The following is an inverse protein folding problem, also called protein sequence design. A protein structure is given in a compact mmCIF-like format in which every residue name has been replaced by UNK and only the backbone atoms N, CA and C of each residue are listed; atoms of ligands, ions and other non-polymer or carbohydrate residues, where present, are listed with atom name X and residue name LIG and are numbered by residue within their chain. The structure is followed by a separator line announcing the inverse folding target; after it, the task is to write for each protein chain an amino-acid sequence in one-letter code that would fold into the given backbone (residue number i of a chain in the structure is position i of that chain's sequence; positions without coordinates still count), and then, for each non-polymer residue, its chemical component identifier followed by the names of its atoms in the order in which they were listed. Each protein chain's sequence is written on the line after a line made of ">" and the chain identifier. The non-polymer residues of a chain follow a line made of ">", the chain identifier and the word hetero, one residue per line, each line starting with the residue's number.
data_IF_851139572564
#
_entry.id   IF_851139572564
#
_cell.length_a   1.000
_cell.length_b   1.000
_cell.length_c   1.000
_cell.angle_alpha   90.00
_cell.angle_beta   90.00
_cell.angle_gamma   90.00
#
_symmetry.space_group_name_H-M   'P 1'
#
loop_
_entity.id
_entity.type
_entity.pdbx_description
1 polymer ?
#
# COMPACT_ATOMS: atom_id res chain seq x y z
N UNK A 1 -31.86 2.52 -4.30
CA UNK A 1 -31.07 3.89 -4.92
C UNK A 1 -29.99 3.03 -5.97
N UNK A 2 -29.50 2.41 -5.92
CA UNK A 2 -27.81 1.61 -6.10
C UNK A 2 -28.63 0.04 -7.51
N UNK A 3 -29.51 -0.26 -7.49
CA UNK A 3 -30.30 -1.27 -8.40
C UNK A 3 -30.53 -0.46 -9.65
N UNK A 4 -30.89 1.17 -9.27
CA UNK A 4 -31.31 1.60 -11.02
C UNK A 4 -29.82 2.13 -11.76
N UNK A 5 -28.61 2.27 -10.88
CA UNK A 5 -27.56 2.62 -11.72
C UNK A 5 -26.60 1.00 -12.41
N UNK A 6 -27.11 0.17 -11.66
CA UNK A 6 -26.52 -1.54 -11.93
C UNK A 6 -27.47 -1.93 -13.60
N UNK A 7 -28.56 -1.23 -13.54
CA UNK A 7 -29.19 -1.40 -14.88
C UNK A 7 -28.74 -0.79 -15.89
N UNK A 8 -28.15 0.55 -15.67
CA UNK A 8 -27.66 1.56 -16.79
C UNK A 8 -26.06 1.18 -17.20
N UNK A 9 -25.51 0.89 -16.20
CA UNK A 9 -24.22 0.42 -16.80
C UNK A 9 -24.18 -0.96 -17.22
N UNK A 10 -24.92 -2.20 -17.44
CA UNK A 10 -25.38 -3.27 -18.17
C UNK A 10 -25.39 -2.92 -19.25
N UNK A 11 -26.43 -1.80 -19.69
CA UNK A 11 -27.17 -1.40 -21.16
C UNK A 11 -25.92 -0.57 -21.90
N UNK A 12 -25.03 -0.29 -20.83
CA UNK A 12 -24.17 0.87 -21.40
C UNK A 12 -23.07 -0.60 -21.93
N UNK A 13 -22.53 -1.39 -21.41
CA UNK A 13 -21.41 -2.49 -21.64
C UNK A 13 -22.21 -3.46 -22.80
N UNK A 14 -23.64 -3.51 -22.82
CA UNK A 14 -24.15 -4.49 -23.55
C UNK A 14 -24.34 -3.80 -25.20
N UNK A 15 -24.73 -2.14 -24.85
CA UNK A 15 -24.60 -1.46 -26.14
C UNK A 15 -22.65 -1.11 -26.99
N UNK A 16 -21.82 -1.36 -25.95
CA UNK A 16 -20.51 -1.22 -26.31
C UNK A 16 -20.16 -2.52 -26.92
N UNK A 17 -20.49 -3.99 -26.13
CA UNK A 17 -20.22 -5.27 -26.83
C UNK A 17 -20.56 -5.39 -28.78
N UNK A 18 -21.54 -4.77 -28.62
CA UNK A 18 -22.42 -4.61 -30.25
C UNK A 18 -21.61 -4.07 -31.27
N UNK A 19 -20.72 -2.74 -30.69
CA UNK A 19 -20.02 -1.37 -31.55
C UNK A 19 -18.89 -2.10 -31.50
N UNK A 20 -18.02 -3.01 -30.99
CA UNK A 20 -16.48 -3.75 -30.93
C UNK A 20 -16.44 -4.64 -32.04
N UNK A 21 -17.94 -5.38 -32.38
CA UNK A 21 -18.31 -6.38 -33.20
C UNK A 21 -18.14 -5.73 -34.70
N UNK A 22 -18.59 -4.35 -34.83
CA UNK A 22 -18.51 -3.62 -36.20
C UNK A 22 -17.61 -3.28 -36.45
N UNK A 23 -16.35 -2.83 -35.82
CA UNK A 23 -15.25 -2.01 -36.12
C UNK A 23 -13.89 -3.41 -36.57
N UNK A 24 -14.38 -4.57 -37.50
CA UNK A 24 -13.60 -4.98 -38.73
C UNK A 24 -13.60 -4.38 -39.71
N UNK A 25 -13.44 -3.72 -40.25
CA UNK A 25 -13.18 -3.39 -42.01
C UNK A 25 -13.97 -2.17 -42.10
N UNK A 26 -13.43 -0.68 -41.67
CA UNK A 26 -12.93 0.04 -42.68
C UNK A 26 -12.19 1.12 -42.26
N UNK A 27 -10.88 1.56 -42.49
CA UNK A 27 -10.19 2.72 -42.80
C UNK A 27 -10.67 3.85 -42.80
N UNK A 28 -10.55 4.96 -42.31
CA UNK A 28 -10.81 6.38 -43.08
C UNK A 28 -12.02 6.82 -43.17
N UNK A 29 -12.57 7.34 -42.79
CA UNK A 29 -13.25 8.81 -42.97
C UNK A 29 -14.61 9.00 -41.59
N UNK A 30 -14.41 9.73 -41.05
CA UNK A 30 -15.32 9.93 -40.35
C UNK A 30 -14.91 10.55 -38.40
N UNK A 31 -14.31 11.84 -38.62
CA UNK A 31 -14.07 12.53 -37.03
C UNK A 31 -16.19 13.10 -36.81
N UNK A 32 -16.76 11.85 -35.98
CA UNK A 32 -17.87 12.31 -35.45
C UNK A 32 -17.97 11.70 -34.09
N UNK A 33 -17.15 13.32 -33.39
CA UNK A 33 -17.34 13.06 -31.87
C UNK A 33 -17.83 11.91 -30.92
N UNK A 34 -17.00 10.62 -30.72
CA UNK A 34 -17.58 9.89 -29.72
C UNK A 34 -17.95 10.80 -29.11
N UNK A 35 -19.29 10.56 -27.79
CA UNK A 35 -19.49 11.20 -26.79
C UNK A 35 -18.79 11.17 -25.69
N UNK A 36 -18.32 12.26 -25.78
CA UNK A 36 -16.73 12.06 -24.80
C UNK A 36 -17.61 11.68 -23.37
N UNK A 37 -17.09 10.86 -23.06
CA UNK A 37 -17.88 10.58 -21.26
C UNK A 37 -16.91 11.30 -20.35
N UNK A 38 -17.58 11.93 -19.16
CA UNK A 38 -17.18 12.78 -18.09
C UNK A 38 -16.09 11.79 -17.18
N UNK A 39 -14.98 12.76 -16.92
CA UNK A 39 -14.17 11.96 -16.35
C UNK A 39 -14.48 11.30 -15.01
N UNK A 40 -15.70 11.67 -14.46
CA UNK A 40 -15.88 11.01 -12.92
C UNK A 40 -16.71 9.31 -13.65
N UNK A 41 -17.11 9.45 -15.07
CA UNK A 41 -17.58 8.14 -15.22
C UNK A 41 -16.38 6.99 -15.60
N UNK A 42 -15.24 7.74 -16.34
CA UNK A 42 -14.56 7.11 -17.32
C UNK A 42 -13.57 6.62 -15.85
N UNK A 43 -13.29 7.16 -14.57
CA UNK A 43 -13.11 6.48 -12.87
C UNK A 43 -13.76 5.57 -13.21
N UNK A 44 -15.16 5.71 -12.74
CA UNK A 44 -15.62 4.42 -12.23
C UNK A 44 -15.67 3.37 -13.16
N UNK A 45 -15.61 3.37 -14.82
CA UNK A 45 -15.66 2.30 -15.66
C UNK A 45 -14.18 1.33 -15.62
N UNK A 46 -13.26 2.45 -15.14
CA UNK A 46 -11.61 1.73 -15.00
C UNK A 46 -11.92 1.19 -13.59
N UNK A 47 -11.98 2.24 -12.37
CA UNK A 47 -12.19 1.18 -11.20
C UNK A 47 -12.90 0.17 -11.61
N UNK A 48 -13.74 -0.08 -12.25
CA UNK A 48 -14.87 -1.46 -11.84
C UNK A 48 -13.71 -2.60 -12.96
N UNK A 49 -13.04 -2.26 -14.23
CA UNK A 49 -11.98 -3.02 -14.89
C UNK A 49 -10.60 -3.29 -13.72
N UNK A 50 -10.39 -2.35 -12.65
CA UNK A 50 -9.26 -2.74 -12.43
C UNK A 50 -9.50 -4.17 -11.17
N UNK A 51 -10.60 -4.27 -10.96
CA UNK A 51 -10.99 -5.23 -9.68
C UNK A 51 -10.52 -5.36 -8.53
N UNK A 52 -10.18 -3.80 -8.02
CA UNK A 52 -9.19 -3.62 -7.12
C UNK A 52 -9.51 -4.20 -5.84
N UNK A 53 -8.23 -5.07 -5.39
CA UNK A 53 -8.63 -6.37 -4.32
C UNK A 53 -9.41 -5.86 -3.22
N UNK A 54 -10.22 -6.33 -2.34
CA UNK A 54 -10.97 -5.73 -1.25
C UNK A 54 -9.91 -5.61 0.10
N UNK A 55 -8.46 -5.97 -0.03
CA UNK A 55 -7.42 -5.76 0.89
C UNK A 55 -6.88 -4.76 0.69
N UNK A 56 -6.57 -3.89 -0.21
CA UNK A 56 -5.56 -2.28 -0.55
C UNK A 56 -5.96 -1.89 -1.62
N UNK A 57 -7.12 -2.13 -1.81
CA UNK A 57 -8.47 -1.04 -2.99
C UNK A 57 -7.65 -0.83 -4.33
N UNK A 58 -6.58 -1.98 -4.85
CA UNK A 58 -5.61 -1.50 -5.82
C UNK A 58 -5.56 -2.49 -6.97
N UNK A 59 -5.45 -2.02 -8.32
CA UNK A 59 -5.51 -2.65 -9.59
C UNK A 59 -5.02 -3.65 -9.67
N UNK A 60 -5.40 -5.51 -10.13
CA UNK A 60 -4.95 -6.40 -10.18
C UNK A 60 -4.16 -6.45 -11.69
N UNK A 61 -2.93 -7.12 -11.95
CA UNK A 61 -2.30 -7.47 -13.38
C UNK A 61 -3.34 -7.32 -14.99
N UNK A 62 -4.10 -7.75 -14.88
CA UNK A 62 -5.07 -7.87 -15.91
C UNK A 62 -5.78 -6.44 -16.02
N UNK A 63 -5.79 -5.67 -15.11
CA UNK A 63 -6.35 -4.77 -14.52
C UNK A 63 -5.49 -3.34 -15.73
N UNK A 64 -4.02 -3.47 -15.42
CA UNK A 64 -3.39 -2.67 -15.97
C UNK A 64 -3.10 -2.88 -17.54
N UNK A 65 -3.20 -4.24 -17.96
CA UNK A 65 -3.21 -4.60 -19.33
C UNK A 65 -4.52 -3.89 -20.15
N UNK A 66 -5.90 -3.74 -19.40
CA UNK A 66 -6.71 -3.17 -19.51
C UNK A 66 -6.79 -1.68 -19.99
N UNK A 67 -6.23 -0.97 -19.05
CA UNK A 67 -5.98 0.22 -18.77
C UNK A 67 -4.77 0.54 -20.01
N UNK A 68 -4.05 0.27 -20.17
CA UNK A 68 -3.25 0.54 -21.74
C UNK A 68 -4.08 0.72 -22.82
N UNK A 69 -4.92 -0.17 -22.72
CA UNK A 69 -5.96 -0.33 -24.10
C UNK A 69 -7.00 1.09 -23.81
N UNK A 70 -7.20 0.94 -22.92
CA UNK A 70 -8.01 2.29 -22.38
C UNK A 70 -7.41 3.77 -23.22
N UNK A 71 -6.11 3.56 -23.14
CA UNK A 71 -4.92 4.61 -23.23
C UNK A 71 -5.02 5.26 -25.04
N UNK A 72 -5.01 4.22 -25.95
CA UNK A 72 -5.61 4.18 -27.55
C UNK A 72 -6.75 4.71 -27.96
N UNK A 73 -7.70 4.64 -26.74
CA UNK A 73 -9.41 4.77 -27.45
C UNK A 73 -9.39 6.32 -28.09
N UNK A 74 -9.07 7.13 -27.15
CA UNK A 74 -9.04 8.72 -27.68
C UNK A 74 -8.22 9.66 -26.59
N UNK A 75 -8.04 11.16 -26.53
CA UNK A 75 -7.69 11.77 -25.69
C UNK A 75 -8.23 11.74 -24.33
N UNK A 76 -9.55 12.17 -24.26
CA UNK A 76 -9.83 11.73 -22.89
C UNK A 76 -9.75 10.59 -21.88
N UNK A 77 -10.03 9.65 -22.73
CA UNK A 77 -9.43 8.12 -21.98
C UNK A 77 -8.21 7.80 -21.81
N UNK A 78 -7.20 8.35 -22.43
CA UNK A 78 -5.78 8.41 -22.78
C UNK A 78 -5.23 9.57 -21.48
N UNK A 79 -5.78 10.48 -20.88
CA UNK A 79 -5.60 11.44 -20.14
C UNK A 79 -5.99 10.58 -18.47
N UNK A 80 -7.52 9.94 -18.58
CA UNK A 80 -7.84 9.15 -17.15
C UNK A 80 -6.84 8.17 -17.01
N UNK A 81 -6.63 7.14 -17.87
CA UNK A 81 -5.85 6.20 -18.00
C UNK A 81 -4.77 6.51 -17.54
N UNK A 82 -4.09 7.30 -17.51
CA UNK A 82 -2.65 7.61 -17.71
C UNK A 82 -2.67 8.39 -16.37
N UNK A 83 -3.88 8.98 -15.67
CA UNK A 83 -3.85 9.38 -14.00
C UNK A 83 -4.04 8.33 -13.49
N UNK A 84 -4.83 7.15 -13.90
CA UNK A 84 -5.11 6.21 -12.55
C UNK A 84 -3.92 5.13 -13.09
N UNK A 85 -3.01 4.98 -14.20
CA UNK A 85 -1.83 3.85 -14.02
C UNK A 85 -0.89 5.49 -12.73
N UNK A 86 -0.65 6.27 -13.13
CA UNK A 86 0.28 6.80 -12.28
C UNK A 86 -0.34 6.67 -10.49
N UNK A 87 -1.55 6.71 -10.30
CA UNK A 87 -1.70 6.74 -9.02
C UNK A 87 -1.15 5.94 -8.60
N UNK A 88 -0.50 4.53 -8.63
CA UNK A 88 0.48 3.67 -8.17
C UNK A 88 1.58 3.11 -8.67
N UNK A 89 2.48 4.42 -8.93
CA UNK A 89 3.69 4.05 -10.08
C UNK A 89 4.60 2.74 -10.03
N UNK A 90 4.84 2.63 -8.69
CA UNK A 90 5.48 1.27 -8.41
C UNK A 90 5.06 0.27 -7.87
N UNK A 91 3.16 -0.13 -8.43
CA UNK A 91 2.63 -1.36 -7.52
C UNK A 91 2.88 -2.58 -8.43
N UNK A 92 2.96 -2.14 -10.58
CA UNK A 92 3.36 -3.02 -11.42
C UNK A 92 4.57 -3.84 -10.99
N UNK A 93 5.36 -2.99 -10.63
CA UNK A 93 7.05 -3.91 -10.34
C UNK A 93 6.80 -4.84 -8.88
N UNK A 94 5.73 -5.12 -8.17
CA UNK A 94 5.70 -5.54 -7.02
C UNK A 94 4.76 -7.10 -7.18
N UNK A 95 4.14 -6.68 -8.78
CA UNK A 95 3.29 -7.76 -8.76
C UNK A 95 3.90 -9.13 -9.64
N UNK A 96 5.06 -8.83 -9.91
CA UNK A 96 6.68 -9.33 -10.65
C UNK A 96 7.30 -9.89 -9.75
N UNK A 97 7.56 -10.85 -8.74
CA UNK A 97 8.39 -11.29 -7.61
C UNK A 97 9.32 -12.24 -8.51
N UNK A 98 9.60 -12.18 -9.75
CA UNK A 98 10.18 -13.14 -10.48
C UNK A 98 11.31 -12.97 -11.01
N UNK A 99 12.46 -12.52 -11.13
CA UNK A 99 13.65 -12.94 -11.58
C UNK A 99 14.13 -12.52 -12.79
N UNK A 100 13.98 -11.47 -13.84
CA UNK A 100 13.71 -10.72 -15.12
C UNK A 100 14.51 -9.53 -14.30
N UNK A 101 15.63 -9.59 -15.44
CA UNK A 101 16.76 -7.76 -15.59
C UNK A 101 15.60 -6.60 -16.03
N UNK A 102 14.44 -7.30 -16.53
CA UNK A 102 14.17 -6.03 -17.28
C UNK A 102 12.81 -5.10 -16.33
N UNK A 103 12.77 -5.91 -15.06
CA UNK A 103 11.91 -5.38 -14.10
C UNK A 103 12.66 -4.12 -13.02
N UNK A 104 13.80 -4.56 -13.08
CA UNK A 104 14.70 -3.26 -12.39
C UNK A 104 15.01 -1.90 -13.47
N UNK A 105 15.20 -2.39 -14.50
CA UNK A 105 15.13 -1.38 -15.19
C UNK A 105 13.96 -0.60 -15.94
N UNK A 106 12.67 -1.47 -15.76
CA UNK A 106 11.53 -0.29 -15.75
C UNK A 106 11.09 0.46 -14.84
N UNK A 107 11.66 0.09 -13.73
CA UNK A 107 11.82 1.21 -12.20
C UNK A 107 11.96 2.41 -12.56
N UNK A 108 13.94 2.06 -12.76
CA UNK A 108 14.82 2.94 -12.84
C UNK A 108 14.24 4.05 -14.12
N UNK A 109 13.30 3.57 -15.18
CA UNK A 109 12.51 4.25 -16.07
C UNK A 109 11.82 5.25 -14.89
N UNK A 110 10.84 4.68 -14.61
CA UNK A 110 9.89 5.92 -13.55
C UNK A 110 10.50 6.79 -12.63
N UNK A 111 11.67 6.68 -12.35
CA UNK A 111 12.60 7.27 -11.71
C UNK A 111 12.96 8.45 -12.08
N UNK A 112 13.57 8.40 -14.11
CA UNK A 112 14.17 8.89 -14.55
C UNK A 112 12.95 9.58 -15.33
N UNK A 113 11.70 9.41 -15.43
CA UNK A 113 10.84 10.00 -15.74
C UNK A 113 10.72 11.06 -15.00
N UNK A 114 10.17 11.20 -13.67
CA UNK A 114 10.35 12.02 -12.40
C UNK A 114 11.40 12.93 -12.34
N UNK A 115 12.28 12.48 -12.62
CA UNK A 115 13.82 13.33 -12.32
C UNK A 115 13.97 14.37 -14.06
N UNK A 116 13.09 13.83 -14.49
CA UNK A 116 13.25 15.02 -16.14
C UNK A 116 12.08 16.19 -15.77
N UNK A 117 11.40 15.82 -14.52
CA UNK A 117 9.99 16.93 -14.39
C UNK A 117 11.01 17.72 -13.27
N UNK A 118 11.82 17.66 -12.71
CA UNK A 118 12.33 18.44 -11.64
C UNK A 118 12.49 20.08 -11.94
N UNK A 119 12.18 21.16 -11.51
CA UNK A 119 12.81 22.53 -11.85
C UNK A 119 13.99 22.85 -11.82
N UNK A 120 14.20 24.10 -11.78
CA UNK A 120 15.82 24.24 -11.96
C UNK A 120 16.33 24.15 -11.18
N UNK A 121 15.70 24.72 -10.05
CA UNK A 121 16.36 24.95 -8.44
C UNK A 121 16.12 23.49 -7.58
N UNK A 122 15.73 23.15 -7.98
CA UNK A 122 15.89 21.55 -7.36
C UNK A 122 17.03 20.45 -8.33
N UNK A 123 17.38 20.90 -9.31
CA UNK A 123 18.21 19.87 -10.57
C UNK A 123 19.46 20.72 -9.79
N UNK A 124 19.53 21.83 -9.66
CA UNK A 124 21.07 22.69 -9.33
C UNK A 124 22.03 22.29 -8.54
N UNK A 125 21.39 22.01 -7.11
CA UNK A 125 22.20 21.27 -6.21
C UNK A 125 22.12 19.57 -6.27
N UNK A 126 21.83 19.11 -7.38
CA UNK A 126 22.09 17.89 -7.62
C UNK A 126 22.91 17.54 -8.77
N UNK A 127 23.18 18.60 -9.52
CA UNK A 127 24.07 18.34 -10.18
C UNK A 127 25.45 19.71 -9.84
N UNK A 128 25.40 20.07 -9.16
CA UNK A 128 26.46 20.53 -8.14
C UNK A 128 27.02 19.55 -7.21
N UNK A 129 26.71 18.33 -7.00
CA UNK A 129 27.45 17.17 -6.22
C UNK A 129 27.74 16.25 -6.70
N UNK A 130 27.50 16.49 -8.35
CA UNK A 130 28.00 15.45 -9.74
C UNK A 130 27.41 14.22 -9.67
N UNK A 131 25.29 14.56 -9.21
CA UNK A 131 24.48 13.60 -9.43
C UNK A 131 24.50 13.72 -11.01
N UNK A 132 24.17 12.46 -12.03
CA UNK A 132 23.98 12.90 -13.10
C UNK A 132 22.41 12.63 -13.25
N UNK A 133 21.61 13.61 -14.08
CA UNK A 133 20.38 13.63 -14.27
C UNK A 133 20.19 13.56 -15.71
N UNK A 134 18.83 12.39 -15.82
CA UNK A 134 18.31 12.81 -17.47
C UNK A 134 18.14 14.46 -17.97
N UNK A 135 17.86 14.38 -18.99
CA UNK A 135 17.60 15.84 -19.87
C UNK A 135 16.16 16.08 -19.21
N UNK A 136 16.35 17.41 -18.46
CA UNK A 136 15.07 17.94 -18.43
C UNK A 136 13.95 17.59 -19.27
N UNK A 137 12.54 17.84 -19.50
CA UNK A 137 11.88 17.62 -19.99
C UNK A 137 10.64 19.01 -19.66
N UNK A 138 10.81 20.29 -20.19
CA UNK A 138 9.83 21.32 -19.94
C UNK A 138 8.56 21.48 -20.11
N UNK A 139 7.93 20.26 -20.96
CA UNK A 139 6.46 20.14 -21.86
C UNK A 139 6.26 18.97 -21.82
N UNK A 140 6.18 18.43 -20.27
CA UNK A 140 5.63 17.42 -19.86
C UNK A 140 4.13 17.25 -20.67
N UNK A 141 3.39 15.91 -21.48
CA UNK A 141 2.13 15.74 -21.83
C UNK A 141 1.38 15.99 -20.65
N UNK A 142 1.42 15.40 -19.71
CA UNK A 142 1.03 15.38 -18.70
C UNK A 142 1.54 15.45 -17.03
N UNK A 143 1.37 16.00 -16.28
CA UNK A 143 1.52 16.24 -14.86
C UNK A 143 1.48 15.28 -14.08
N UNK A 144 2.65 14.07 -14.25
CA UNK A 144 2.47 12.91 -13.80
C UNK A 144 2.79 12.89 -11.81
N UNK A 145 3.42 14.20 -11.57
CA UNK A 145 3.61 13.71 -10.05
C UNK A 145 2.14 14.38 -9.21
N UNK A 146 1.17 14.91 -9.68
CA UNK A 146 0.47 15.54 -9.38
C UNK A 146 -0.82 13.85 -8.96
N UNK A 147 -0.45 12.86 -10.09
CA UNK A 147 -1.26 11.71 -9.84
C UNK A 147 -0.90 11.01 -8.68
N UNK A 148 -0.01 10.81 -8.01
CA UNK A 148 0.65 10.38 -7.32
C UNK A 148 -0.10 10.15 -6.10
N UNK A 149 -0.90 8.87 -5.28
CA UNK A 149 -1.65 9.03 -4.57
C UNK A 149 -1.46 7.38 -3.49
N UNK A 150 -0.07 7.03 -3.85
CA UNK A 150 0.50 5.62 -3.25
C UNK A 150 1.85 5.51 -3.29
N UNK A 151 2.39 5.37 -2.55
CA UNK A 151 3.63 5.70 -2.33
C UNK A 151 4.49 4.39 -1.81
N UNK A 152 4.77 3.46 -2.87
CA UNK A 152 6.06 2.28 -2.16
C UNK A 152 7.52 2.98 -1.94
N UNK A 153 7.59 3.58 -1.11
CA UNK A 153 8.91 3.92 -0.32
C UNK A 153 10.33 3.28 -0.29
N UNK A 154 9.61 2.08 -0.21
CA UNK A 154 10.78 1.35 -0.28
C UNK A 154 11.37 0.86 -1.68
N UNK A 155 10.21 0.48 -2.66
CA UNK A 155 10.68 0.41 -3.89
C UNK A 155 11.19 1.60 -4.61
N UNK A 156 10.62 3.24 -4.54
CA UNK A 156 11.36 3.94 -4.89
C UNK A 156 12.67 4.41 -4.17
N UNK A 157 12.69 4.07 -3.17
CA UNK A 157 14.30 4.28 -2.30
C UNK A 157 15.56 3.42 -3.61
N UNK A 158 14.81 2.22 -3.38
CA UNK A 158 15.43 1.00 -4.14
C UNK A 158 16.07 0.85 -5.91
N UNK A 159 14.91 1.56 -6.23
CA UNK A 159 14.90 2.20 -7.37
C UNK A 159 15.88 3.58 -8.07
N UNK A 160 16.22 4.31 -7.02
CA UNK A 160 16.77 5.04 -7.01
C UNK A 160 18.20 5.35 -6.98
N UNK A 161 18.44 3.95 -5.53
CA UNK A 161 19.95 3.26 -5.41
C UNK A 161 20.52 2.87 -6.55
N UNK A 162 19.06 2.21 -7.25
CA UNK A 162 20.06 1.49 -8.52
C UNK A 162 20.73 1.95 -9.88
N UNK A 163 19.85 3.16 -9.70
CA UNK A 163 21.03 4.03 -10.81
C UNK A 163 21.85 4.77 -10.18
N UNK A 164 22.38 4.81 -8.98
CA UNK A 164 23.29 5.26 -8.79
C UNK A 164 24.07 4.36 -8.16
N UNK A 165 24.18 3.21 -7.51
CA UNK A 165 24.97 2.17 -7.61
C UNK A 165 25.99 1.56 -8.41
N UNK A 166 27.19 2.35 -8.54
CA UNK A 166 28.31 1.91 -9.40
C UNK A 166 28.71 0.91 -8.47
N UNK A 167 29.64 0.09 -9.03
CA UNK A 167 30.19 -1.14 -8.77
C UNK A 167 31.34 -1.47 -7.13
N UNK A 168 30.87 0.21 -6.50
CA UNK A 168 31.95 0.39 -5.36
C UNK A 168 31.33 1.04 -4.37
N UNK A 169 31.23 0.70 -3.10
CA UNK A 169 30.20 1.04 -2.33
C UNK A 169 30.95 2.27 -1.90
N UNK A 170 30.66 3.63 -1.91
CA UNK A 170 31.09 4.50 -1.09
C UNK A 170 30.02 5.49 -0.24
N UNK A 171 30.55 6.48 0.82
CA UNK A 171 29.97 7.15 1.48
C UNK A 171 28.73 8.29 0.56
N UNK A 172 29.62 8.76 -0.30
CA UNK A 172 29.03 9.37 -1.25
C UNK A 172 27.78 8.93 -1.78
N UNK A 173 27.34 7.80 -1.98
CA UNK A 173 26.36 6.98 -2.33
C UNK A 173 24.80 7.19 -1.76
N UNK A 174 25.39 6.99 -0.31
CA UNK A 174 23.62 7.01 0.38
C UNK A 174 23.65 8.58 0.69
N UNK A 175 24.09 9.31 0.59
CA UNK A 175 23.93 11.01 0.33
C UNK A 175 23.53 11.52 -0.75
N UNK A 176 23.91 10.89 -2.22
CA UNK A 176 23.02 11.44 -3.60
C UNK A 176 21.75 10.64 -3.53
N UNK A 177 21.43 9.26 -2.58
CA UNK A 177 20.22 8.62 -2.55
C UNK A 177 19.34 9.22 -2.15
N UNK A 178 19.87 10.03 -0.86
CA UNK A 178 18.88 10.68 0.07
C UNK A 178 18.60 11.83 -0.49
N UNK A 179 19.46 12.54 -1.40
CA UNK A 179 19.30 13.67 -2.05
C UNK A 179 18.17 14.07 -3.09
N UNK A 180 18.46 12.66 -3.96
CA UNK A 180 17.48 12.45 -4.95
C UNK A 180 16.10 12.07 -4.95
N UNK A 181 15.87 11.12 -3.46
CA UNK A 181 14.98 10.84 -3.06
C UNK A 181 13.78 11.80 -2.27
N UNK A 182 14.73 12.78 -1.76
CA UNK A 182 13.87 14.18 -0.98
C UNK A 182 13.56 14.94 -2.10
N UNK A 183 14.53 15.34 -3.48
CA UNK A 183 14.04 16.02 -4.76
C UNK A 183 12.64 15.37 -5.04
N UNK A 184 12.67 14.13 -5.50
CA UNK A 184 11.17 13.09 -5.66
C UNK A 184 10.14 13.84 -4.89
N UNK A 185 10.04 13.60 -3.48
CA UNK A 185 9.05 13.73 -2.27
C UNK A 185 9.01 15.35 -2.57
N UNK A 186 9.59 16.28 -2.70
CA UNK A 186 9.50 17.89 -2.86
C UNK A 186 8.51 17.47 -4.17
N UNK A 187 8.89 17.04 -5.60
CA UNK A 187 8.17 17.37 -6.79
C UNK A 187 6.46 16.83 -6.30
N UNK A 188 6.54 15.94 -5.81
CA UNK A 188 5.15 15.09 -5.61
C UNK A 188 4.72 16.33 -4.56
N UNK A 189 5.47 16.70 -3.58
CA UNK A 189 4.64 17.73 -2.75
C UNK A 189 3.76 19.10 -3.26
N UNK A 190 5.11 19.76 -4.39
CA UNK A 190 4.73 21.05 -5.06
C UNK A 190 3.72 20.76 -6.14
N UNK A 191 3.66 19.71 -7.03
CA UNK A 191 2.76 19.04 -8.17
C UNK A 191 0.88 19.29 -7.29
N UNK A 192 0.70 19.37 -5.66
CA UNK A 192 -0.36 19.01 -5.06
C UNK A 192 -0.29 17.60 -4.94
N UNK A 193 0.18 17.22 -4.94
CA UNK A 193 0.79 15.82 -4.13
C UNK A 193 0.51 15.41 -2.94
N UNK A 194 -1.10 14.75 -2.63
CA UNK A 194 -1.68 14.23 -1.39
C UNK A 194 -1.31 12.64 -1.31
N UNK A 195 -0.52 12.27 -0.56
CA UNK A 195 -0.73 10.53 -0.47
C UNK A 195 -1.68 10.49 -0.01
N UNK A 196 -2.92 9.25 -0.21
CA UNK A 196 -3.56 8.59 0.28
C UNK A 196 -3.14 6.78 1.01
N UNK A 197 -2.31 6.29 0.60
CA UNK A 197 -1.11 5.80 0.74
C UNK A 197 0.21 5.03 0.89
N UNK A 198 0.57 4.85 2.15
CA UNK A 198 2.20 4.97 2.06
C UNK A 198 2.60 3.37 2.39
N UNK A 199 3.41 2.64 1.78
CA UNK A 199 4.26 1.28 1.69
C UNK A 199 5.55 1.68 2.63
N UNK A 200 5.87 1.61 4.06
CA UNK A 200 7.21 1.85 4.41
C UNK A 200 7.68 0.20 4.61
N UNK A 201 8.22 -0.36 3.54
CA UNK A 201 8.80 -1.67 3.78
C UNK A 201 10.28 -1.71 2.75
N UNK A 202 11.70 -2.86 3.59
CA UNK A 202 12.63 -2.39 3.16
C UNK A 202 12.53 -3.40 2.06
N UNK A 203 13.03 -3.26 0.89
CA UNK A 203 13.29 -4.24 -0.37
C UNK A 203 14.49 -4.99 -0.27
N UNK A 204 15.31 -4.99 0.57
CA UNK A 204 16.26 -5.46 1.16
C UNK A 204 16.99 -5.58 2.53
N UNK A 205 17.92 -6.42 3.48
CA UNK A 205 18.60 -6.20 4.23
C UNK A 205 19.69 -4.78 4.15
N UNK A 206 19.89 -4.94 3.38
CA UNK A 206 21.16 -4.09 2.94
C UNK A 206 20.77 -2.67 2.44
N UNK A 207 19.60 -1.87 2.72
CA UNK A 207 19.05 -0.68 2.84
C UNK A 207 19.36 -0.09 4.02
N UNK A 208 20.09 1.34 4.41
CA UNK A 208 20.29 1.68 5.60
C UNK A 208 19.19 2.57 6.32
N UNK A 209 19.07 2.21 7.54
CA UNK A 209 17.94 3.00 8.40
C UNK A 209 18.06 4.15 7.61
N UNK A 210 18.91 5.01 7.53
CA UNK A 210 19.45 6.30 7.50
C UNK A 210 18.13 6.97 6.06
N UNK A 211 17.70 6.03 5.36
CA UNK A 211 16.59 6.30 3.82
C UNK A 211 15.27 6.88 4.27
N UNK A 212 15.21 6.08 5.59
CA UNK A 212 14.01 6.66 6.03
C UNK A 212 13.76 7.92 6.96
N UNK A 213 14.80 8.42 7.31
CA UNK A 213 15.20 9.42 7.87
C UNK A 213 14.65 11.09 7.38
N UNK A 214 14.75 10.55 5.55
CA UNK A 214 13.91 11.70 4.53
C UNK A 214 12.39 11.83 4.22
N UNK A 215 11.62 10.74 5.19
CA UNK A 215 10.35 11.11 5.70
C UNK A 215 9.84 11.98 6.21
N UNK A 216 11.21 11.32 7.19
CA UNK A 216 10.87 12.30 8.88
C UNK A 216 11.13 13.63 8.93
N UNK A 217 11.15 14.29 7.76
CA UNK A 217 11.42 15.56 7.76
C UNK A 217 10.06 16.34 7.63
N UNK A 218 9.75 17.18 8.26
CA UNK A 218 8.65 18.33 8.83
C UNK A 218 8.28 18.78 7.41
N UNK A 219 9.56 18.72 6.52
CA UNK A 219 8.52 19.96 5.19
C UNK A 219 7.77 18.85 4.46
N UNK A 220 7.88 17.32 4.57
CA UNK A 220 6.75 16.19 4.33
C UNK A 220 5.72 16.03 4.41
N UNK A 221 5.12 16.79 5.80
CA UNK A 221 4.03 16.67 6.39
C UNK A 221 2.30 16.78 5.76
N UNK A 222 2.61 17.85 4.73
CA UNK A 222 1.45 17.93 4.28
C UNK A 222 1.79 17.33 2.97
N UNK A 223 2.48 17.00 2.31
CA UNK A 223 2.21 15.58 1.23
C UNK A 223 1.81 13.78 2.43
N UNK A 224 2.11 13.97 3.40
CA UNK A 224 2.07 12.52 4.17
C UNK A 224 0.80 12.84 5.77
N UNK A 225 0.13 14.01 6.00
CA UNK A 225 -0.84 13.97 6.69
C UNK A 225 -2.12 13.13 6.31
N UNK A 226 -2.55 13.38 5.16
CA UNK A 226 -3.89 12.61 4.14
C UNK A 226 -3.26 11.20 3.98
N UNK A 227 -2.55 10.47 4.48
CA UNK A 227 -2.07 9.15 4.27
C UNK A 227 -3.53 8.75 5.24
N UNK A 228 -4.47 7.63 4.57
CA UNK A 228 -5.39 7.05 4.98
C UNK A 228 -4.93 5.75 5.32
N UNK A 229 -4.27 4.89 4.10
CA UNK A 229 -3.63 3.51 4.68
C UNK A 229 -2.25 3.75 4.52
N UNK A 230 -1.95 2.94 5.53
CA UNK A 230 -0.45 2.59 6.18
C UNK A 230 -0.26 1.16 5.67
N UNK A 231 1.05 0.89 5.16
CA UNK A 231 1.81 -0.60 5.55
C UNK A 231 3.04 -0.56 6.23
N UNK A 232 3.23 -1.07 6.65
CA UNK A 232 5.02 -0.96 7.56
C UNK A 232 5.30 -2.27 8.08
N UNK A 233 6.53 -2.91 7.65
CA UNK A 233 6.99 -3.98 7.78
C UNK A 233 8.04 -3.72 8.94
N UNK A 234 7.91 -4.94 9.41
CA UNK A 234 8.98 -4.42 11.10
C UNK A 234 10.23 -4.56 10.63
N UNK A 235 10.72 -5.25 9.63
CA UNK A 235 12.50 -5.13 9.70
C UNK A 235 12.58 -3.49 9.10
N UNK A 236 11.99 -2.36 9.45
CA UNK A 236 12.46 -1.37 9.41
C UNK A 236 12.91 -0.98 11.43
N UNK A 237 12.66 -2.15 11.81
CA UNK A 237 13.38 -2.03 13.50
C UNK A 237 14.77 -1.08 13.73
N UNK A 238 14.82 -0.19 14.49
CA UNK A 238 15.78 0.54 14.49
C UNK A 238 15.37 2.05 14.66
N UNK A 239 14.71 2.61 13.43
CA UNK A 239 14.74 4.21 12.99
C UNK A 239 13.23 4.74 14.37
N UNK A 240 14.03 4.94 15.40
CA UNK A 240 13.24 5.65 16.24
C UNK A 240 12.64 7.35 15.86
N UNK A 241 13.19 7.78 14.76
CA UNK A 241 12.62 8.90 14.06
C UNK A 241 11.26 8.67 12.75
N UNK A 242 11.65 7.68 12.33
CA UNK A 242 10.77 6.91 11.24
C UNK A 242 9.07 6.60 12.73
N UNK A 243 9.21 5.69 13.53
CA UNK A 243 8.48 5.49 14.31
C UNK A 243 7.56 6.80 15.15
N UNK A 244 8.49 7.90 15.55
CA UNK A 244 8.07 9.15 16.05
C UNK A 244 7.09 9.60 14.74
N UNK A 245 7.33 9.36 13.48
CA UNK A 245 6.96 10.43 12.51
C UNK A 245 5.42 9.71 12.93
N UNK A 246 5.80 8.42 12.26
CA UNK A 246 4.19 7.57 12.09
C UNK A 246 3.21 7.84 13.67
N UNK A 247 3.86 8.39 14.67
CA UNK A 247 2.99 8.06 15.87
C UNK A 247 2.65 9.99 15.60
N UNK A 248 3.57 10.42 14.63
CA UNK A 248 2.86 12.43 15.30
C UNK A 248 2.32 12.51 13.98
N UNK A 249 2.34 12.47 13.02
CA UNK A 249 2.10 12.73 11.68
C UNK A 249 0.75 11.77 10.95
N UNK A 250 0.70 10.80 11.24
CA UNK A 250 -0.08 10.02 11.01
C UNK A 250 -1.63 9.62 11.71
N UNK A 251 -2.40 10.44 12.29
CA UNK A 251 -3.58 10.78 13.27
C UNK A 251 -4.47 9.53 12.78
N UNK A 252 -4.78 10.32 11.32
CA UNK A 252 -6.05 9.73 10.38
C UNK A 252 -6.41 8.09 9.75
N UNK A 253 -5.32 7.70 10.34
CA UNK A 253 -5.04 5.99 9.22
C UNK A 253 -6.23 5.39 9.51
N UNK A 254 -6.92 5.00 8.95
CA UNK A 254 -8.26 4.13 8.48
C UNK A 254 -7.51 2.70 8.52
N UNK A 255 -6.76 2.37 7.82
CA UNK A 255 -5.93 1.10 7.53
C UNK A 255 -5.24 1.22 7.76
N UNK A 256 -4.60 0.08 8.33
CA UNK A 256 -2.69 -0.23 9.22
C UNK A 256 -2.79 -1.81 8.54
N UNK A 257 -1.57 -2.03 7.78
CA UNK A 257 -1.35 -3.23 8.16
C UNK A 257 0.03 -3.32 8.42
N UNK A 258 0.56 -3.77 9.19
CA UNK A 258 1.82 -4.81 9.74
C UNK A 258 2.23 -5.98 9.39
N UNK A 259 3.47 -5.81 8.79
CA UNK A 259 4.05 -7.26 8.06
C UNK A 259 5.76 -7.59 8.45
N UNK A 260 5.52 -9.12 8.64
CA UNK A 260 6.85 -9.80 8.82
C UNK A 260 7.66 -9.40 10.23
N UNK A 261 6.80 -9.24 11.68
CA UNK A 261 7.25 -9.06 13.11
C UNK A 261 7.98 -10.41 13.19
N UNK A 262 9.35 -10.53 13.29
CA UNK A 262 10.22 -11.63 13.32
C UNK A 262 9.71 -12.52 14.67
N UNK A 263 10.19 -13.51 14.75
CA UNK A 263 10.35 -13.99 16.01
C UNK A 263 11.54 -13.28 16.33
N UNK A 264 11.68 -13.68 17.84
CA UNK A 264 13.23 -13.32 18.47
C UNK A 264 13.95 -14.37 18.22
N UNK A 265 14.54 -14.46 17.09
CA UNK A 265 15.65 -15.67 16.58
C UNK A 265 16.55 -15.41 17.03
N UNK A 266 16.95 -16.09 18.71
CA UNK A 266 18.46 -16.15 19.45
C UNK A 266 19.00 -14.71 19.08
N UNK A 267 18.26 -13.46 19.25
CA UNK A 267 18.88 -12.19 19.19
C UNK A 267 18.88 -11.73 20.94
N UNK A 268 20.47 -12.35 21.16
CA UNK A 268 20.60 -12.48 22.87
C UNK A 268 20.70 -11.19 23.14
N UNK A 269 19.92 -10.17 23.66
CA UNK A 269 20.26 -9.45 23.77
C UNK A 269 19.06 -8.20 23.98
N UNK A 270 19.00 -7.30 25.21
CA UNK A 270 18.01 -6.17 25.22
C UNK A 270 17.06 -5.79 24.25
N UNK A 271 18.11 -5.57 23.51
CA UNK A 271 17.44 -5.02 21.98
C UNK A 271 16.46 -5.44 20.88
N UNK A 272 15.55 -5.88 22.10
CA UNK A 272 14.03 -7.09 21.32
C UNK A 272 13.04 -6.14 22.13
N UNK A 273 12.94 -5.75 23.23
CA UNK A 273 11.96 -4.90 24.07
C UNK A 273 11.60 -3.64 23.07
N UNK A 274 12.24 -2.85 22.29
CA UNK A 274 11.59 -1.79 21.70
C UNK A 274 10.64 -1.79 20.30
N UNK A 275 10.57 -3.06 19.55
CA UNK A 275 9.81 -3.39 18.90
C UNK A 275 8.03 -3.63 19.35
N UNK A 276 8.11 -3.75 20.52
CA UNK A 276 6.86 -4.00 21.22
C UNK A 276 5.93 -2.32 21.38
N UNK A 277 7.03 -1.37 21.54
CA UNK A 277 6.24 -0.03 22.27
C UNK A 277 6.74 1.05 21.12
N UNK A 278 6.73 0.69 19.85
CA UNK A 278 7.03 1.59 19.16
C UNK A 278 5.74 1.28 17.68
N UNK A 279 5.36 0.16 17.66
CA UNK A 279 4.51 -0.15 17.02
C UNK A 279 2.93 -0.54 17.84
N UNK A 280 2.92 -0.50 18.94
CA UNK A 280 1.74 -0.49 19.67
C UNK A 280 1.63 1.19 20.00
N UNK A 281 2.87 2.02 19.89
CA UNK A 281 2.42 3.95 19.90
C UNK A 281 1.89 4.04 18.60
N UNK A 282 2.34 3.73 17.33
CA UNK A 282 1.63 3.64 16.34
C UNK A 282 0.31 3.48 15.73
N UNK A 283 -0.07 1.83 16.88
CA UNK A 283 -1.81 1.56 17.01
C UNK A 283 -2.38 2.85 17.39
N UNK A 284 -1.76 2.87 19.13
CA UNK A 284 -2.91 3.90 19.92
C UNK A 284 -2.81 5.34 19.43
N UNK A 285 -1.93 5.84 18.27
CA UNK A 285 -1.93 7.36 18.49
C UNK A 285 -3.20 7.38 17.17
N UNK A 286 -3.86 6.32 16.63
CA UNK A 286 -4.60 6.84 15.85
C UNK A 286 -5.82 6.96 16.43
N UNK A 287 -6.90 7.72 15.47
CA UNK A 287 -8.06 8.86 16.33
C UNK A 287 -9.35 7.50 15.27
N UNK A 288 -8.98 7.02 14.04
CA UNK A 288 -9.86 6.42 13.04
C UNK A 288 -9.73 5.67 12.79
N UNK A 289 -8.65 4.31 13.32
CA UNK A 289 -8.81 3.04 13.00
C UNK A 289 -9.72 1.93 12.83
N UNK A 290 -10.05 1.91 11.09
CA UNK A 290 -10.80 1.33 11.05
C UNK A 290 -10.64 -0.93 10.53
N UNK A 291 -9.38 -0.70 10.31
CA UNK A 291 -8.78 -2.09 9.93
C UNK A 291 -7.57 -2.27 10.02
N UNK A 292 -7.30 -3.01 10.95
CA UNK A 292 -6.15 -3.38 11.29
C UNK A 292 -5.54 -5.29 10.65
N UNK A 293 -4.45 -5.36 9.87
CA UNK A 293 -3.92 -6.04 9.34
C UNK A 293 -2.68 -7.22 9.97
N UNK A 294 -2.96 -7.98 10.35
CA UNK A 294 -0.94 -8.75 10.83
C UNK A 294 -0.37 -9.44 9.63
N UNK A 295 0.29 -9.41 9.24
CA UNK A 295 1.31 -10.38 7.86
C UNK A 295 2.36 -10.92 8.40
N UNK A 296 2.65 -12.28 7.97
CA UNK A 296 3.53 -13.07 8.43
C UNK A 296 4.60 -12.52 9.86
N UNK A 297 3.65 -12.21 11.38
CA UNK A 297 3.30 -11.81 12.17
C UNK A 297 4.16 -13.17 12.99
N UNK A 298 5.01 -13.14 13.87
CA UNK A 298 5.04 -14.59 14.77
C UNK A 298 6.17 -13.93 16.07
N UNK A 299 6.82 -13.11 16.03
CA UNK A 299 6.96 -12.05 17.69
C UNK A 299 6.54 -11.06 18.06
N UNK A 300 6.56 -10.49 19.25
CA UNK A 300 5.40 -9.47 19.53
C UNK A 300 4.14 -9.32 19.57
N UNK A 301 3.34 -10.54 18.94
CA UNK A 301 1.86 -10.23 18.49
C UNK A 301 0.80 -9.97 19.56
N UNK A 302 1.26 -10.58 20.92
CA UNK A 302 0.60 -10.28 21.72
C UNK A 302 0.39 -9.17 22.51
N UNK A 303 1.88 -8.54 22.48
CA UNK A 303 1.82 -6.40 22.79
C UNK A 303 0.92 -6.24 22.29
N UNK A 304 1.38 -6.36 20.72
CA UNK A 304 -0.06 -5.27 19.68
C UNK A 304 -1.41 -5.95 19.94
N UNK A 305 -1.55 -7.27 20.03
CA UNK A 305 -3.33 -7.40 20.49
C UNK A 305 -3.98 -6.97 21.90
N UNK A 306 -2.47 -6.39 22.78
CA UNK A 306 -3.02 -6.18 23.94
C UNK A 306 -3.10 -4.68 23.82
N UNK A 307 -2.94 -3.77 22.49
CA UNK A 307 -3.35 -2.87 21.73
C UNK A 307 -4.09 -2.47 21.34
N UNK A 308 -4.91 -3.16 21.03
CA UNK A 308 -5.82 -3.81 20.00
C UNK A 308 -7.32 -2.74 20.73
N UNK A 309 -7.61 -3.05 22.33
CA UNK A 309 -8.46 -1.85 22.92
C UNK A 309 -8.37 -0.55 22.41
N UNK A 310 -7.55 -0.25 22.52
CA UNK A 310 -7.23 1.18 22.20
C UNK A 310 -8.22 1.99 20.82
N UNK A 311 -8.08 0.91 19.82
CA UNK A 311 -9.23 1.10 18.74
C UNK A 311 -10.85 0.66 18.89
N UNK A 312 -11.09 0.01 20.18
CA UNK A 312 -12.10 -0.51 19.80
C UNK A 312 -13.60 -0.16 20.07
N UNK A 313 -13.83 1.32 19.13
CA UNK A 313 -15.00 2.16 19.08
C UNK A 313 -14.86 2.34 17.64
N UNK A 314 -13.58 1.98 16.62
CA UNK A 314 -13.83 2.88 15.48
C UNK A 314 -13.38 1.14 14.42
N UNK A 315 -12.76 0.26 15.13
CA UNK A 315 -11.86 -1.08 14.47
C UNK A 315 -13.38 -1.80 14.20
N UNK A 316 -13.17 -1.91 12.59
CA UNK A 316 -14.13 -2.82 11.81
C UNK A 316 -13.82 -4.44 11.59
N UNK A 317 -12.90 -4.10 11.15
CA UNK A 317 -11.90 -5.65 10.28
C UNK A 317 -10.43 -5.81 11.64
N UNK A 318 -10.17 -6.96 11.83
CA UNK A 318 -9.58 -7.39 12.23
C UNK A 318 -8.85 -8.73 11.14
N UNK A 319 -7.66 -8.80 10.72
CA UNK A 319 -7.41 -9.54 9.66
C UNK A 319 -6.08 -10.07 10.08
N UNK A 320 -5.76 -11.27 10.33
CA UNK A 320 -4.05 -12.38 10.68
C UNK A 320 -3.95 -12.74 9.76
N UNK A 321 -2.64 -13.12 9.37
CA UNK A 321 -2.37 -13.93 8.13
C UNK A 321 -1.24 -14.45 8.51
N UNK A 322 -0.81 -15.89 7.87
CA UNK A 322 0.75 -16.13 8.46
C UNK A 322 0.95 -15.92 10.05
N UNK A 323 0.48 -15.98 10.56
CA UNK A 323 0.70 -15.43 12.24
C UNK A 323 0.64 -16.79 13.52
N UNK A 324 1.89 -16.22 13.74
CA UNK A 324 2.07 -17.38 14.64
C UNK A 324 1.60 -16.69 16.50
N UNK A 325 0.69 -17.65 16.92
CA UNK A 325 0.16 -17.20 18.31
C UNK A 325 0.99 -17.90 19.32
N UNK A 326 1.89 -18.00 19.02
CA UNK A 326 3.07 -18.74 19.94
C UNK A 326 3.66 -17.98 21.31
N UNK A 327 3.32 -18.12 22.83
CA UNK A 327 3.24 -17.73 23.97
C UNK A 327 1.74 -16.08 23.93
N UNK A 328 1.20 -15.73 23.45
CA UNK A 328 0.47 -15.05 23.53
C UNK A 328 -1.01 -15.51 24.33
N UNK A 329 -1.44 -14.32 25.32
CA UNK A 329 -2.27 -14.80 26.18
C UNK A 329 -4.16 -14.52 25.67
N UNK A 330 -4.95 -14.98 26.10
CA UNK A 330 -6.63 -14.80 26.16
C UNK A 330 -6.86 -13.38 25.36
N UNK A 331 -7.65 -13.43 24.39
CA UNK A 331 -7.68 -12.36 23.75
C UNK A 331 -8.30 -11.27 24.17
N UNK A 332 -8.39 -10.75 25.11
CA UNK A 332 -9.42 -10.35 25.90
C UNK A 332 -8.72 -8.48 25.29
N UNK A 333 -8.03 -8.12 24.20
CA UNK A 333 -7.66 -7.24 23.98
C UNK A 333 -9.08 -7.37 22.75
N UNK A 334 -9.23 -8.09 21.70
CA UNK A 334 -10.50 -8.05 20.60
C UNK A 334 -11.84 -8.20 21.53
N UNK A 335 -12.05 -8.70 22.63
CA UNK A 335 -13.17 -8.69 23.24
C UNK A 335 -13.99 -7.02 23.63
N UNK A 336 -13.43 -6.50 23.53
CA UNK A 336 -14.02 -5.25 23.52
C UNK A 336 -13.88 -4.14 22.24
N UNK A 337 -13.96 -4.83 21.33
CA UNK A 337 -13.90 -4.08 19.90
C UNK A 337 -15.36 -4.41 19.31
N UNK A 338 -16.14 -3.38 19.81
CA UNK A 338 -18.26 -3.25 19.60
C UNK A 338 -18.43 -3.32 18.38
N UNK A 339 -17.66 -2.48 17.86
CA UNK A 339 -17.76 -2.05 16.15
C UNK A 339 -17.56 -3.24 14.85
N UNK A 340 -16.87 -4.73 15.37
CA UNK A 340 -16.06 -5.64 14.62
C UNK A 340 -17.14 -6.08 13.67
N UNK A 341 -16.75 -5.79 12.87
CA UNK A 341 -18.18 -6.61 11.42
C UNK A 341 -16.74 -7.63 10.87
N UNK A 342 -15.58 -7.79 10.84
CA UNK A 342 -14.91 -8.88 10.24
C UNK A 342 -13.58 -9.34 10.51
N UNK A 343 -13.61 -10.42 11.17
CA UNK A 343 -12.24 -11.15 11.75
C UNK A 343 -11.90 -12.18 10.95
N UNK A 344 -10.73 -12.28 10.74
CA UNK A 344 -10.08 -13.38 9.87
C UNK A 344 -8.75 -13.78 10.28
N UNK A 345 -8.57 -15.13 10.38
CA UNK A 345 -7.57 -15.93 10.76
C UNK A 345 -7.20 -16.98 9.37
N UNK A 346 -5.90 -16.93 8.82
CA UNK A 346 -6.31 -17.26 7.42
C UNK A 346 -4.30 -17.68 7.73
N UNK A 347 -4.36 -19.04 7.64
CA UNK A 347 -2.45 -19.56 7.77
C UNK A 347 -2.23 -19.39 9.11
N UNK A 348 -2.86 -19.58 9.99
CA UNK A 348 -2.18 -19.01 11.66
C UNK A 348 -2.22 -20.37 12.22
N UNK A 349 -0.85 -20.36 13.27
CA UNK A 349 -0.66 -21.24 14.12
C UNK A 349 -0.79 -21.25 15.50
N UNK A 350 -0.71 -22.45 16.07
CA UNK A 350 -0.54 -22.05 17.91
C UNK A 350 -1.61 -21.19 18.42
N UNK A 351 -2.77 -21.75 17.86
CA UNK A 351 -3.51 -20.75 18.34
C UNK A 351 -4.14 -22.32 19.39
N UNK A 352 -4.69 -21.41 20.80
CA UNK A 352 -4.98 -22.26 21.83
C UNK A 352 -6.88 -21.85 22.12
N UNK A 353 -7.63 -22.85 22.83
CA UNK A 353 -8.81 -22.71 23.27
C UNK A 353 -8.93 -21.48 24.46
N UNK A 354 -7.89 -21.57 25.37
CA UNK A 354 -7.47 -20.25 26.21
C UNK A 354 -7.08 -18.80 25.69
N UNK A 355 -6.79 -18.74 24.18
CA UNK A 355 -6.93 -17.62 23.39
C UNK A 355 -8.04 -16.87 23.25
N UNK A 356 -9.02 -17.59 22.45
CA UNK A 356 -10.46 -17.95 21.79
C UNK A 356 -11.39 -17.84 22.50
N UNK A 357 -11.25 -18.21 24.07
CA UNK A 357 -11.91 -17.81 25.50
C UNK A 357 -13.01 -16.21 25.21
N UNK A 358 -12.12 -15.31 25.40
CA UNK A 358 -13.08 -14.03 25.20
C UNK A 358 -13.91 -13.66 23.94
N UNK A 359 -13.36 -13.77 22.86
CA UNK A 359 -14.24 -14.29 21.88
C UNK A 359 -15.87 -14.77 22.04
N UNK A 360 -15.73 -15.99 22.63
CA UNK A 360 -16.84 -16.98 22.39
C UNK A 360 -17.66 -16.03 23.70
N UNK A 361 -17.27 -15.11 24.83
CA UNK A 361 -18.23 -14.57 25.78
C UNK A 361 -18.43 -13.23 25.10
N UNK A 362 -17.93 -12.56 24.74
CA UNK A 362 -17.83 -11.40 24.24
C UNK A 362 -19.50 -11.01 23.36
N UNK A 363 -19.84 -10.03 23.18
CA UNK A 363 -21.33 -9.89 22.62
C UNK A 363 -20.37 -8.86 21.60
N UNK A 364 -20.36 -9.48 19.89
CA UNK A 364 -20.13 -8.52 18.59
C UNK A 364 -21.32 -8.12 17.92
N UNK A 365 -22.11 -7.30 18.17
CA UNK A 365 -23.59 -7.01 17.87
C UNK A 365 -23.61 -6.79 16.10
N UNK A 366 -22.13 -6.06 15.61
CA UNK A 366 -22.22 -5.96 14.21
C UNK A 366 -21.31 -7.22 13.57
N UNK A 367 -21.24 -7.93 14.21
CA UNK A 367 -20.04 -8.68 13.59
C UNK A 367 -20.78 -9.57 12.38
N UNK A 368 -20.60 -10.15 11.62
CA UNK A 368 -21.02 -10.29 10.03
C UNK A 368 -20.28 -11.39 9.26
N UNK A 369 -18.79 -11.40 9.47
CA UNK A 369 -18.05 -12.28 8.67
C UNK A 369 -16.85 -12.89 10.02
N UNK A 370 -16.57 -14.32 9.86
CA UNK A 370 -15.43 -14.69 10.46
C UNK A 370 -14.83 -16.08 9.63
N UNK A 371 -14.05 -15.38 9.07
CA UNK A 371 -12.73 -17.05 8.68
C UNK A 371 -11.87 -17.37 9.46
N UNK A 372 -12.05 -18.67 9.75
CA UNK A 372 -10.80 -19.61 10.11
C UNK A 372 -10.47 -20.34 8.60
N UNK A 373 -8.97 -20.61 8.31
CA UNK A 373 -8.73 -21.91 7.50
C UNK A 373 -7.56 -21.34 7.31
N UNK A 374 -6.76 -22.74 7.35
CA UNK A 374 -5.52 -23.33 7.47
C UNK A 374 -5.29 -24.10 6.26
N UNK A 375 -4.23 -24.40 4.95
CA UNK A 375 -4.37 -25.28 4.45
C UNK A 375 -4.10 -26.83 4.33
N UNK A 376 -4.59 -27.68 3.80
CA UNK A 376 -4.52 -29.08 4.05
C UNK A 376 -2.73 -29.80 5.11
N UNK A 377 -2.30 -28.99 4.57
CA UNK A 377 -1.14 -29.72 5.09
C UNK A 377 -0.50 -28.95 6.48
N UNK A 378 -0.86 -27.56 6.68
CA UNK A 378 -1.04 -27.25 7.82
C UNK A 378 -2.07 -27.47 9.76
N UNK A 379 -0.98 -26.87 10.27
CA UNK A 379 -1.63 -27.23 11.58
C UNK A 379 -3.23 -27.20 11.64
N UNK A 380 -3.98 -28.17 12.38
CA UNK A 380 -5.17 -28.09 12.62
C UNK A 380 -5.89 -26.61 13.17
N UNK A 381 -6.57 -25.70 12.84
CA UNK A 381 -6.95 -24.83 13.84
C UNK A 381 -7.33 -24.86 15.09
N UNK A 382 -7.28 -24.35 15.66
CA UNK A 382 -8.40 -24.44 16.67
C UNK A 382 -9.70 -25.13 17.25
N UNK A 383 -10.45 -26.31 17.59
CA UNK A 383 -11.36 -26.65 17.22
C UNK A 383 -12.41 -25.75 17.63
N UNK A 384 -12.27 -24.75 19.06
CA UNK A 384 -12.79 -23.49 19.47
C UNK A 384 -13.17 -22.34 18.51
N UNK A 385 -11.56 -22.38 17.68
CA UNK A 385 -11.84 -21.07 17.08
C UNK A 385 -12.74 -21.33 15.88
N UNK A 386 -12.84 -22.66 15.60
CA UNK A 386 -13.71 -22.76 14.32
C UNK A 386 -15.10 -23.21 14.55
N UNK A 387 -15.37 -23.68 15.85
CA UNK A 387 -16.79 -23.47 16.16
C UNK A 387 -17.47 -22.13 16.65
N UNK A 388 -16.51 -21.29 16.69
CA UNK A 388 -17.09 -19.61 16.81
C UNK A 388 -17.10 -19.35 15.78
N UNK A 389 -16.22 -19.76 14.85
CA UNK A 389 -16.54 -18.77 13.11
C UNK A 389 -17.88 -19.13 12.49
N UNK A 390 -18.06 -20.55 12.83
CA UNK A 390 -19.32 -21.79 12.39
C UNK A 390 -20.37 -20.84 13.02
N UNK A 391 -20.49 -19.95 13.97
CA UNK A 391 -21.30 -19.28 13.75
C UNK A 391 -21.81 -17.66 12.96
N UNK A 392 -21.08 -17.50 12.51
CA UNK A 392 -21.10 -16.54 11.65
C UNK A 392 -21.21 -16.77 10.09
N UNK A 393 -21.85 -16.20 8.97
CA UNK A 393 -22.05 -16.38 7.67
C UNK A 393 -21.00 -16.62 6.55
#
# INVERSE_FOLDING_TARGET
>A
MFRKKFKNAAKVIAKTSIISKKFSATRFLNRKLAPELVDDVLEQIFWILTDPSEDDGAPGLQAYTNLFRCMLVNKSWCASAVSMLHKHPWRLHRLYTLRTTDLAYDRCQLVKLYLTMLDHDERKPLLDKGIELPEPNDDPMFNYPAFVKYLDYGVMVSSVWTIYSTSCYTYDQNEWVSLVVRALLRLFASHSGRLQWLRCAPMSFSFDEMYYSVLSDPEFSNLLSPVAYLIIEANLGGDKKLFRLLSDTFQNVKHLEITDLPRARNWQGDSSAWFTTDFGTVIESQASLESLVLKECAGYLCSIINTIPNQAKTLRMLKFIDCDFRGCGPWKGIEQCTKLERIEFVRCINITSLMVMPLNKAQHPFLRKVVAYNDRDQPIICSELMNWACRYP
#
